data_IF_456191707819
#
_entry.id   IF_456191707819
#
_cell.length_a   1.000
_cell.length_b   1.000
_cell.length_c   1.000
_cell.angle_alpha   90.00
_cell.angle_beta   90.00
_cell.angle_gamma   90.00
#
_symmetry.space_group_name_H-M   'P 1'
#
loop_
_entity.id
_entity.type
_entity.pdbx_description
1 polymer ?
#
# COMPACT_ATOMS: atom_id res chain seq x y z
N UNK A 1 -0.31 10.73 -8.02
CA UNK A 1 -1.62 11.52 -7.00
C UNK A 1 -1.21 10.84 -5.50
N UNK A 2 -1.48 9.74 -5.58
CA UNK A 2 -2.00 8.94 -4.59
C UNK A 2 -0.62 9.22 -3.34
N UNK A 3 0.38 8.49 -3.69
CA UNK A 3 1.87 9.00 -3.42
C UNK A 3 2.53 10.01 -2.67
N UNK A 4 1.86 11.33 -3.19
CA UNK A 4 2.36 12.43 -3.54
C UNK A 4 1.11 12.97 -2.38
N UNK A 5 -0.10 12.54 -2.85
CA UNK A 5 -1.11 12.72 -1.35
C UNK A 5 -0.31 12.58 -0.23
N UNK A 6 -0.09 11.04 -0.08
CA UNK A 6 0.30 10.32 1.23
C UNK A 6 1.71 11.19 2.02
N UNK A 7 2.88 11.70 0.70
CA UNK A 7 3.82 12.71 1.25
C UNK A 7 2.99 13.78 1.70
N UNK A 8 2.14 14.58 1.47
CA UNK A 8 1.54 15.59 1.85
C UNK A 8 1.14 15.49 3.25
N UNK A 9 -0.29 14.42 3.24
CA UNK A 9 -0.47 14.21 4.30
C UNK A 9 0.15 13.64 5.75
N UNK A 10 1.49 13.42 5.93
CA UNK A 10 2.69 12.79 6.51
C UNK A 10 3.15 14.53 6.81
N UNK A 11 3.70 15.57 5.80
CA UNK A 11 4.25 16.69 6.26
C UNK A 11 3.24 17.79 6.39
N UNK A 12 2.06 17.58 6.49
CA UNK A 12 1.37 18.81 7.07
C UNK A 12 0.13 18.57 8.47
N UNK A 13 1.30 19.37 9.77
CA UNK A 13 0.87 19.93 10.49
C UNK A 13 -0.75 20.04 10.24
N UNK A 14 -1.27 19.40 11.48
CA UNK A 14 -2.60 19.11 11.99
C UNK A 14 -3.14 20.16 12.40
N UNK A 15 -2.71 21.47 12.58
CA UNK A 15 -2.89 22.87 12.74
C UNK A 15 -2.42 23.89 11.59
N UNK A 16 -2.19 23.34 10.69
CA UNK A 16 -1.30 24.62 8.89
C UNK A 16 -3.15 24.92 8.50
N UNK A 17 -3.13 26.00 8.44
CA UNK A 17 -3.91 27.04 8.42
C UNK A 17 -3.47 28.23 6.87
N UNK A 18 -4.13 27.65 5.68
CA UNK A 18 -3.95 28.47 5.25
C UNK A 18 -5.13 29.16 4.52
N UNK A 19 -5.15 30.84 4.84
CA UNK A 19 -6.38 31.89 4.37
C UNK A 19 -7.59 31.83 5.66
N UNK A 20 -7.15 31.01 6.63
CA UNK A 20 -8.16 30.96 8.01
C UNK A 20 -8.79 29.67 8.16
N UNK A 21 -8.53 28.35 6.39
CA UNK A 21 -9.19 27.46 6.20
C UNK A 21 -7.79 26.39 7.01
N UNK A 22 -8.38 25.55 7.80
CA UNK A 22 -7.64 24.42 7.89
C UNK A 22 -7.42 23.12 6.79
N UNK A 23 -6.37 23.65 6.28
CA UNK A 23 -6.08 22.59 4.90
C UNK A 23 -5.67 21.59 5.34
N UNK A 24 -5.01 20.89 6.99
CA UNK A 24 -4.66 19.66 6.87
C UNK A 24 -6.35 19.16 7.24
N UNK A 25 -7.42 19.11 6.90
CA UNK A 25 -8.56 18.57 7.00
C UNK A 25 -8.68 17.88 5.30
N UNK A 26 -7.88 18.70 4.59
CA UNK A 26 -7.94 18.27 2.79
C UNK A 26 -7.34 16.90 3.00
N UNK A 27 -5.83 16.82 3.67
CA UNK A 27 -5.13 15.84 3.39
C UNK A 27 -4.99 14.73 5.01
N UNK A 28 -6.22 14.72 5.84
CA UNK A 28 -6.18 13.20 6.64
C UNK A 28 -6.66 12.14 6.39
N UNK A 29 -6.84 12.01 5.15
CA UNK A 29 -6.85 11.06 4.50
C UNK A 29 -5.91 9.62 3.91
N UNK A 30 -4.74 9.76 4.40
CA UNK A 30 -3.48 9.10 4.07
C UNK A 30 -3.75 7.59 4.01
N UNK A 31 -4.64 7.00 4.93
CA UNK A 31 -4.74 5.60 4.66
C UNK A 31 -5.54 5.28 3.56
N UNK A 32 -6.35 5.74 3.38
CA UNK A 32 -7.33 5.73 2.42
C UNK A 32 -6.72 5.62 0.93
N UNK A 33 -5.49 6.61 0.72
CA UNK A 33 -4.79 6.64 -0.70
C UNK A 33 -4.48 5.24 -0.73
N UNK A 34 -3.67 4.78 0.43
CA UNK A 34 -3.17 2.96 0.48
C UNK A 34 -4.23 2.15 0.26
N UNK A 35 -5.47 2.67 0.78
CA UNK A 35 -6.37 1.31 0.61
C UNK A 35 -6.89 1.86 -1.41
N UNK A 36 -6.54 2.84 -1.74
CA UNK A 36 -6.56 3.02 -3.25
C UNK A 36 -5.32 2.34 -4.10
N UNK A 37 -4.13 2.20 -2.95
CA UNK A 37 -3.23 1.68 -3.96
C UNK A 37 -3.48 0.27 -3.86
N UNK A 38 -4.17 -0.53 -2.52
CA UNK A 38 -4.38 -1.65 -2.77
C UNK A 38 -5.33 -2.45 -4.03
N UNK A 39 -6.53 -1.19 -4.34
CA UNK A 39 -6.96 -1.99 -5.00
C UNK A 39 -6.75 -1.74 -6.14
N UNK A 40 -5.81 -0.68 -6.84
CA UNK A 40 -4.84 -0.32 -8.17
C UNK A 40 -3.14 -1.81 -8.36
N UNK A 41 -3.17 -1.91 -6.88
CA UNK A 41 -2.56 -2.97 -6.94
C UNK A 41 -2.94 -4.62 -7.51
N UNK A 42 -4.08 -4.77 -6.87
CA UNK A 42 -4.56 -6.02 -7.32
C UNK A 42 -5.33 -6.27 -8.69
N UNK A 43 -5.54 -4.98 -9.24
CA UNK A 43 -5.71 -4.73 -10.54
C UNK A 43 -4.53 -4.83 -11.45
N UNK A 44 -3.60 -4.32 -11.34
CA UNK A 44 -2.08 -4.09 -12.06
C UNK A 44 -1.73 -5.60 -12.16
N UNK A 45 -1.75 -6.13 -10.83
CA UNK A 45 -1.08 -7.28 -10.53
C UNK A 45 -1.76 -9.08 -11.38
N UNK A 46 -2.79 -8.30 -11.51
CA UNK A 46 -3.82 -9.21 -12.20
C UNK A 46 -3.78 -9.48 -13.73
N UNK A 47 -3.88 -8.48 -14.25
CA UNK A 47 -4.09 -7.58 -15.57
C UNK A 47 -2.41 -8.54 -16.10
N UNK A 48 -1.09 -8.14 -15.57
CA UNK A 48 0.09 -7.82 -16.09
C UNK A 48 0.12 -9.99 -15.85
N UNK A 49 0.11 -10.65 -14.80
CA UNK A 49 -0.51 -12.17 -14.43
C UNK A 49 -1.47 -12.68 -15.84
N UNK A 50 -2.45 -12.36 -16.32
CA UNK A 50 -2.87 -12.78 -16.96
C UNK A 50 -2.73 -12.38 -18.35
N UNK A 51 -1.54 -11.33 -18.61
CA UNK A 51 -1.27 -11.32 -20.27
C UNK A 51 0.17 -11.87 -20.43
N UNK A 52 0.66 -12.41 -19.33
CA UNK A 52 2.39 -13.18 -19.24
C UNK A 52 1.92 -14.45 -19.82
N UNK A 53 2.84 -14.65 -20.47
CA UNK A 53 2.72 -15.98 -20.75
C UNK A 53 3.24 -17.28 -20.02
N UNK A 54 3.98 -16.92 -19.29
CA UNK A 54 5.02 -17.67 -18.28
C UNK A 54 4.54 -17.50 -17.15
N UNK A 55 3.60 -18.32 -16.82
CA UNK A 55 2.94 -18.80 -15.16
C UNK A 55 3.59 -19.41 -14.36
N UNK A 56 5.01 -19.65 -14.12
CA UNK A 56 5.35 -20.25 -13.52
C UNK A 56 5.65 -19.13 -12.32
N UNK A 57 6.21 -20.01 -10.99
CA UNK A 57 6.37 -19.16 -9.62
C UNK A 57 7.23 -18.78 -9.90
N UNK A 58 8.53 -19.15 -10.16
CA UNK A 58 10.06 -18.56 -10.50
C UNK A 58 9.68 -17.07 -11.42
N UNK A 59 9.29 -16.95 -12.14
CA UNK A 59 9.46 -15.76 -12.39
C UNK A 59 8.31 -15.17 -12.09
N UNK A 60 7.31 -15.27 -11.98
CA UNK A 60 6.27 -14.21 -11.14
C UNK A 60 7.30 -14.10 -9.86
N UNK A 61 7.58 -14.60 -9.13
CA UNK A 61 8.09 -14.21 -7.85
C UNK A 61 9.68 -13.48 -8.40
N UNK A 62 10.15 -13.95 -9.02
CA UNK A 62 11.81 -12.93 -9.49
C UNK A 62 11.07 -11.21 -9.82
N UNK A 63 10.31 -11.52 -10.67
CA UNK A 63 9.30 -10.28 -11.15
C UNK A 63 8.97 -9.02 -9.80
N UNK A 64 8.16 -10.05 -8.66
CA UNK A 64 7.38 -8.83 -7.46
C UNK A 64 8.77 -8.94 -6.55
N UNK A 65 9.61 -10.05 -6.67
CA UNK A 65 10.92 -9.91 -5.57
C UNK A 65 11.80 -8.83 -6.03
N UNK A 66 12.20 -8.52 -7.08
CA UNK A 66 13.14 -7.60 -7.69
C UNK A 66 12.59 -6.11 -7.81
N UNK A 67 10.71 -5.97 -8.17
CA UNK A 67 10.43 -4.85 -8.40
C UNK A 67 10.32 -4.08 -6.50
N UNK A 68 9.94 -5.01 -5.22
CA UNK A 68 9.51 -4.47 -3.98
C UNK A 68 11.12 -4.21 -3.53
N UNK A 69 11.98 -5.25 -3.79
CA UNK A 69 13.01 -5.57 -2.67
C UNK A 69 14.37 -4.47 -3.40
N UNK A 70 14.55 -4.70 -4.24
CA UNK A 70 15.85 -3.81 -5.09
C UNK A 70 15.75 -2.30 -4.63
N UNK A 71 14.44 -1.44 -4.84
CA UNK A 71 14.26 -0.52 -4.17
C UNK A 71 14.66 -0.23 -2.35
N UNK A 72 13.53 -1.11 -1.64
CA UNK A 72 13.46 -1.54 -0.89
C UNK A 72 15.25 -1.14 0.36
N UNK A 73 15.91 -2.01 -0.25
CA UNK A 73 17.08 -2.72 0.64
C UNK A 73 17.94 -1.18 0.27
N UNK A 74 18.09 -0.41 -1.16
CA UNK A 74 18.29 0.93 -1.34
C UNK A 74 17.62 1.98 -0.21
N UNK A 75 16.64 1.97 0.68
CA UNK A 75 15.97 2.94 1.59
C UNK A 75 16.00 2.35 2.95
N UNK A 76 16.03 1.35 2.72
CA UNK A 76 16.85 0.66 4.51
C UNK A 76 18.61 1.25 4.59
N UNK A 77 19.02 1.03 3.82
CA UNK A 77 19.97 1.90 3.70
C UNK A 77 20.70 2.98 4.45
N UNK A 78 19.72 3.82 3.41
CA UNK A 78 19.62 5.65 3.38
C UNK A 78 19.06 5.57 5.22
N UNK A 79 18.04 4.76 5.52
CA UNK A 79 17.56 4.50 6.78
C UNK A 79 18.16 4.86 7.80
N UNK A 80 18.97 3.72 7.89
CA UNK A 80 20.09 3.05 9.30
C UNK A 80 21.12 4.73 8.67
N UNK A 81 21.64 5.15 7.77
CA UNK A 81 22.79 5.87 7.92
C UNK A 81 22.31 7.91 7.79
N UNK A 82 20.46 7.75 7.85
CA UNK A 82 20.05 8.90 8.46
C UNK A 82 19.92 9.02 9.54
N UNK A 83 19.29 7.99 10.52
CA UNK A 83 19.64 7.12 12.27
C UNK A 83 20.83 7.72 12.95
N UNK A 84 22.33 7.06 11.78
CA UNK A 84 23.43 7.15 12.65
C UNK A 84 23.84 8.95 12.24
N UNK A 85 23.24 9.78 11.21
CA UNK A 85 23.76 10.99 10.88
C UNK A 85 22.78 11.96 11.95
N UNK A 86 21.45 11.60 12.55
CA UNK A 86 20.70 12.40 13.47
C UNK A 86 21.42 11.79 15.01
N UNK A 87 21.64 11.10 15.23
CA UNK A 87 22.49 9.83 16.60
C UNK A 87 24.13 10.89 16.80
N UNK A 88 24.63 11.11 15.62
CA UNK A 88 26.02 11.76 15.39
C UNK A 88 26.79 10.84 15.68
N UNK A 89 26.66 9.40 15.72
CA UNK A 89 27.23 7.96 15.77
C UNK A 89 26.77 6.87 15.06
N UNK A 90 27.64 6.41 15.42
CA UNK A 90 27.22 4.42 14.78
C UNK A 90 26.05 3.84 15.72
N UNK A 91 24.85 4.02 15.21
CA UNK A 91 23.56 3.29 16.04
C UNK A 91 23.90 2.02 15.44
N UNK A 92 22.90 0.83 16.54
CA UNK A 92 22.68 -0.31 16.37
C UNK A 92 21.92 -0.68 15.03
N UNK A 93 22.48 -1.08 14.06
CA UNK A 93 21.51 -1.64 13.35
C UNK A 93 20.30 -2.28 12.78
N UNK A 94 19.53 -2.97 14.51
CA UNK A 94 18.58 -3.67 15.01
C UNK A 94 18.55 -5.01 14.07
N UNK A 95 19.43 -5.85 14.18
CA UNK A 95 19.31 -7.24 12.84
C UNK A 95 17.95 -7.62 13.06
N UNK A 96 17.62 -8.18 14.15
CA UNK A 96 16.39 -8.52 14.26
C UNK A 96 15.81 -7.75 14.22
N UNK A 97 15.06 -6.59 14.31
CA UNK A 97 13.99 -5.73 12.97
C UNK A 97 14.07 -5.48 11.79
N UNK A 98 15.72 -5.17 11.06
CA UNK A 98 16.03 -5.51 9.76
C UNK A 98 15.34 -7.29 9.38
N UNK A 99 16.15 -8.10 9.54
CA UNK A 99 15.68 -9.56 9.15
C UNK A 99 13.80 -9.21 9.46
N UNK A 100 12.99 -9.32 10.32
CA UNK A 100 11.60 -9.26 10.31
C UNK A 100 10.99 -8.29 9.03
N UNK A 101 11.78 -7.19 8.93
CA UNK A 101 11.26 -6.08 7.80
C UNK A 101 11.30 -6.89 6.66
N UNK A 102 12.51 -7.27 6.28
CA UNK A 102 13.19 -8.14 5.02
C UNK A 102 12.09 -9.98 5.00
N UNK A 103 11.79 -9.86 5.94
CA UNK A 103 10.61 -10.92 5.90
C UNK A 103 9.22 -10.37 5.83
N UNK A 104 8.99 -9.36 5.44
CA UNK A 104 8.01 -7.93 5.40
C UNK A 104 6.47 -8.94 6.42
N UNK A 105 6.93 -8.80 8.19
CA UNK A 105 6.20 -9.00 8.85
C UNK A 105 5.96 -7.66 9.45
N UNK A 106 6.48 -6.35 9.32
CA UNK A 106 6.20 -4.90 9.64
C UNK A 106 4.77 -4.57 9.80
N UNK A 107 4.22 -4.07 10.59
CA UNK A 107 3.31 -3.12 10.69
C UNK A 107 3.41 -1.74 11.86
N UNK A 108 2.53 -1.12 12.09
CA UNK A 108 2.63 -0.35 13.08
C UNK A 108 1.52 -0.24 14.44
N UNK A 109 2.39 -0.26 15.05
CA UNK A 109 2.70 -0.58 16.64
C UNK A 109 1.68 0.25 17.61
N UNK A 110 1.38 1.66 17.53
CA UNK A 110 0.68 2.49 17.89
C UNK A 110 -0.41 2.68 17.17
N UNK A 111 -0.72 2.49 16.15
CA UNK A 111 -2.16 1.86 15.64
C UNK A 111 -2.75 0.88 16.28
N UNK A 112 -1.54 -0.20 15.67
CA UNK A 112 -2.97 -1.18 15.70
C UNK A 112 -1.84 -2.59 16.76
N UNK A 113 -2.61 -3.44 17.43
CA UNK A 113 -1.97 -4.54 18.80
C UNK A 113 -1.56 -5.17 18.08
N UNK A 114 -0.57 -6.44 19.23
CA UNK A 114 0.01 -7.10 18.50
C UNK A 114 0.98 -7.53 17.62
N UNK A 115 1.42 -6.42 16.86
CA UNK A 115 2.34 -6.17 15.48
C UNK A 115 3.65 -6.77 15.47
N UNK A 116 4.14 -7.52 15.07
CA UNK A 116 4.98 -8.56 15.40
C UNK A 116 6.56 -7.48 14.97
N UNK A 117 6.80 -6.56 14.58
CA UNK A 117 7.85 -5.75 13.81
C UNK A 117 7.48 -4.46 13.65
N UNK A 118 7.83 -3.32 14.35
CA UNK A 118 7.55 -2.23 13.86
C UNK A 118 8.27 -1.47 12.53
N UNK A 119 8.16 -0.79 11.90
CA UNK A 119 8.95 -0.80 10.58
C UNK A 119 10.25 -0.02 10.44
N UNK A 120 11.46 -0.61 10.24
CA UNK A 120 12.88 -0.43 9.94
C UNK A 120 13.11 1.07 9.76
N UNK A 121 14.03 1.45 11.16
CA UNK A 121 14.31 3.06 11.29
C UNK A 121 13.00 3.62 11.30
N UNK A 122 12.02 3.86 12.07
CA UNK A 122 10.35 4.28 11.90
C UNK A 122 10.41 4.81 10.60
N UNK A 123 10.33 3.89 9.24
CA UNK A 123 9.85 4.31 8.09
C UNK A 123 8.55 3.98 8.36
N UNK A 124 7.58 4.41 8.61
CA UNK A 124 6.22 3.93 8.62
C UNK A 124 5.39 3.45 7.68
N UNK A 125 5.75 3.94 6.22
CA UNK A 125 4.99 3.64 5.35
C UNK A 125 5.02 1.95 4.99
N UNK A 126 6.48 1.77 5.07
CA UNK A 126 6.49 -0.12 5.29
C UNK A 126 5.79 -0.97 5.82
N UNK A 127 4.46 -0.42 6.45
CA UNK A 127 3.33 -1.22 6.75
C UNK A 127 2.71 -1.70 5.71
N UNK A 128 2.54 -0.66 4.44
CA UNK A 128 1.63 -1.43 3.73
C UNK A 128 2.17 -2.33 2.55
N UNK A 129 3.62 -2.28 2.76
CA UNK A 129 4.82 -3.17 1.69
C UNK A 129 4.31 -4.51 2.21
N UNK A 130 4.70 -4.97 3.70
CA UNK A 130 4.39 -6.19 4.13
C UNK A 130 3.04 -6.89 3.48
N UNK A 131 2.04 -6.07 3.38
CA UNK A 131 0.41 -6.25 3.37
C UNK A 131 0.91 -6.72 1.33
N UNK A 132 1.18 -6.19 0.84
CA UNK A 132 1.77 -6.11 -0.29
C UNK A 132 2.26 -7.00 -1.19
N UNK A 133 3.26 -7.71 -0.35
CA UNK A 133 4.17 -8.79 -0.31
C UNK A 133 3.38 -9.74 -0.27
N UNK A 134 2.65 -10.04 0.53
CA UNK A 134 2.41 -11.17 0.97
C UNK A 134 1.10 -11.57 0.28
N UNK A 135 0.06 -10.45 -0.05
CA UNK A 135 -0.94 -10.50 -1.12
C UNK A 135 -0.80 -10.98 -2.13
N UNK A 136 0.78 -10.98 -3.06
CA UNK A 136 1.29 -11.74 -4.34
C UNK A 136 1.82 -12.85 -4.09
N UNK A 137 2.37 -13.04 -2.80
CA UNK A 137 2.12 -14.90 -2.63
C UNK A 137 0.95 -15.62 -2.54
N UNK A 138 0.03 -14.67 -2.04
CA UNK A 138 -1.33 -15.77 -1.54
C UNK A 138 -1.93 -15.58 -2.93
N UNK A 139 -2.23 -14.95 -4.00
CA UNK A 139 -2.51 -14.62 -5.25
C UNK A 139 -2.06 -15.58 -5.88
N UNK A 140 -0.68 -15.80 -5.80
CA UNK A 140 -0.10 -16.60 -7.17
C UNK A 140 -0.47 -17.72 -6.83
N UNK A 141 -0.67 -18.52 -5.58
CA UNK A 141 -1.25 -19.63 -4.91
C UNK A 141 -2.95 -19.66 -5.04
N UNK A 142 -3.48 -18.88 -5.01
CA UNK A 142 -5.09 -19.12 -5.18
C UNK A 142 -5.06 -19.36 -7.03
N UNK A 143 -4.32 -18.22 -7.89
CA UNK A 143 -4.79 -18.66 -9.11
C UNK A 143 -4.41 -20.08 -9.67
N UNK A 144 -3.35 -20.40 -8.61
CA UNK A 144 -2.77 -22.08 -9.55
C UNK A 144 -3.87 -22.76 -8.56
N UNK A 145 -4.12 -22.71 -7.92
CA UNK A 145 -4.81 -23.75 -7.29
C UNK A 145 -6.45 -24.32 -6.93
N UNK A 146 -6.83 -22.99 -7.49
CA UNK A 146 -8.31 -22.82 -7.96
C UNK A 146 -8.75 -22.63 -9.06
N UNK A 147 -9.83 -23.34 -9.49
CA UNK A 147 -9.75 -23.05 -11.20
C UNK A 147 -10.88 -22.02 -11.52
N UNK A 148 -11.92 -22.19 -10.77
CA UNK A 148 -12.76 -21.69 -11.18
C UNK A 148 -12.73 -19.80 -11.01
N UNK A 149 -12.93 -18.90 -11.42
CA UNK A 149 -12.60 -17.62 -11.40
C UNK A 149 -14.22 -17.41 -9.32
N UNK A 150 -15.26 -17.79 -10.47
CA UNK A 150 -15.98 -17.58 -9.08
C UNK A 150 -15.78 -18.20 -7.68
N UNK A 151 -15.09 -19.67 -7.61
CA UNK A 151 -14.73 -20.21 -6.22
C UNK A 151 -13.17 -19.60 -5.65
N UNK A 152 -12.58 -18.52 -6.65
CA UNK A 152 -11.65 -17.70 -6.67
C UNK A 152 -12.13 -16.84 -5.48
N UNK A 153 -13.20 -16.31 -5.90
CA UNK A 153 -13.92 -14.77 -5.54
C UNK A 153 -14.64 -15.22 -3.92
N UNK A 154 -14.98 -16.24 -4.00
CA UNK A 154 -15.29 -16.52 -2.91
C UNK A 154 -14.94 -17.27 -2.15
N UNK A 155 -13.59 -17.66 -2.09
CA UNK A 155 -12.90 -18.26 -1.31
C UNK A 155 -12.34 -17.32 -0.51
N UNK A 156 -11.78 -16.05 -1.51
CA UNK A 156 -11.14 -15.01 -0.93
C UNK A 156 -12.32 -14.18 -0.05
N UNK A 157 -13.47 -14.24 -0.25
CA UNK A 157 -13.86 -13.26 0.32
C UNK A 157 -14.65 -14.08 2.14
N UNK A 158 -14.92 -14.96 1.92
CA UNK A 158 -14.80 -16.26 2.67
C UNK A 158 -13.55 -16.35 3.87
N UNK A 159 -12.55 -16.45 3.02
CA UNK A 159 -11.62 -16.17 4.37
C UNK A 159 -11.11 -14.66 4.53
N UNK A 160 -11.18 -13.59 4.17
CA UNK A 160 -11.55 -12.34 4.68
C UNK A 160 -12.57 -11.86 5.85
N UNK A 161 -13.68 -12.62 5.78
CA UNK A 161 -14.89 -12.65 6.73
C UNK A 161 -14.78 -13.72 7.92
N UNK A 162 -14.36 -14.83 7.53
CA UNK A 162 -13.91 -15.42 8.91
C UNK A 162 -12.22 -14.55 9.68
N UNK A 163 -11.14 -14.37 8.83
CA UNK A 163 -10.26 -13.10 9.53
C UNK A 163 -10.71 -11.77 9.83
N UNK A 164 -11.83 -11.12 9.67
CA UNK A 164 -12.35 -10.28 10.68
C UNK A 164 -13.09 -10.68 11.80
N UNK A 165 -13.73 -12.03 11.77
CA UNK A 165 -13.98 -12.38 12.52
C UNK A 165 -13.30 -12.65 14.02
N UNK A 166 -12.20 -13.38 13.57
CA UNK A 166 -11.05 -13.84 14.08
C UNK A 166 -10.32 -12.38 14.70
N UNK A 167 -10.17 -11.72 13.85
CA UNK A 167 -9.37 -10.36 14.42
C UNK A 167 -10.10 -9.87 15.53
N UNK A 168 -11.79 -9.79 15.42
CA UNK A 168 -11.96 -8.80 16.44
C UNK A 168 -12.19 -9.41 17.96
N UNK A 169 -11.92 -10.78 18.08
CA UNK A 169 -11.10 -11.58 19.08
C UNK A 169 -9.93 -11.52 19.47
N UNK A 170 -8.99 -11.94 18.47
CA UNK A 170 -7.73 -12.07 18.40
C UNK A 170 -7.00 -11.25 17.40
N UNK A 171 -6.58 -9.55 17.86
CA UNK A 171 -6.42 -8.79 16.71
C UNK A 171 -4.76 -8.89 16.64
N UNK A 172 -4.37 -10.00 15.58
CA UNK A 172 -2.59 -10.18 15.34
C UNK A 172 -3.01 -10.41 13.79
N UNK A 173 -1.50 -10.06 13.34
CA UNK A 173 -1.06 -9.62 12.26
C UNK A 173 -1.90 -10.57 11.28
N UNK A 174 -2.12 -12.11 11.64
CA UNK A 174 -2.42 -13.19 10.21
C UNK A 174 -3.91 -12.58 9.80
N UNK A 175 -4.97 -12.88 10.78
CA UNK A 175 -6.28 -12.26 10.42
C UNK A 175 -6.27 -11.16 9.63
N UNK A 176 -5.79 -9.86 10.46
CA UNK A 176 -5.55 -8.24 9.89
C UNK A 176 -5.05 -8.91 8.21
N UNK A 177 -4.19 -9.44 7.63
CA UNK A 177 -3.31 -9.68 6.29
C UNK A 177 -4.67 -10.20 5.61
N UNK A 178 -5.35 -11.39 5.77
CA UNK A 178 -6.03 -11.58 5.53
C UNK A 178 -7.39 -11.30 4.99
N UNK A 179 -7.85 -10.27 6.30
CA UNK A 179 -9.39 -9.35 6.44
C UNK A 179 -8.83 -8.27 4.96
N UNK A 180 -7.63 -7.73 4.90
CA UNK A 180 -7.84 -6.49 4.19
C UNK A 180 -7.02 -7.53 2.57
N UNK A 181 -6.78 -8.19 2.47
CA UNK A 181 -6.83 -8.82 1.23
C UNK A 181 -8.17 -9.38 0.05
N UNK A 182 -9.25 -8.93 1.19
CA UNK A 182 -10.78 -8.90 0.55
C UNK A 182 -10.44 -7.29 -0.30
N UNK A 183 -9.92 -6.43 0.13
CA UNK A 183 -9.80 -5.14 -0.48
C UNK A 183 -9.38 -5.12 -1.57
N UNK A 184 -7.68 -5.74 -1.60
CA UNK A 184 -6.78 -5.72 -2.70
C UNK A 184 -7.36 -6.42 -3.81
N UNK A 185 -8.38 -8.24 -3.99
CA UNK A 185 -8.66 -8.70 -4.48
C UNK A 185 -9.96 -8.32 -5.04
N UNK A 186 -10.95 -7.05 -4.33
CA UNK A 186 -11.27 -5.91 -5.40
C UNK A 186 -11.03 -5.91 -6.70
N UNK A 187 -9.74 -5.08 -6.07
CA UNK A 187 -8.61 -4.69 -7.45
C UNK A 187 -8.76 -5.97 -8.50
N UNK A 188 -8.08 -7.10 -8.50
CA UNK A 188 -8.21 -8.25 -9.37
C UNK A 188 -9.52 -8.36 -10.09
N UNK A 189 -10.74 -8.48 -9.52
CA UNK A 189 -12.01 -8.34 -10.06
C UNK A 189 -12.76 -7.56 -11.03
N UNK A 190 -12.05 -6.09 -10.88
CA UNK A 190 -12.34 -5.07 -11.53
C UNK A 190 -11.43 -5.24 -12.77
N UNK A 191 -10.26 -5.54 -12.74
CA UNK A 191 -9.25 -5.95 -13.97
C UNK A 191 -9.92 -7.02 -14.37
N UNK A 192 -10.03 -8.03 -14.41
CA UNK A 192 -11.10 -9.41 -14.87
C UNK A 192 -11.91 -9.15 -15.49
N UNK A 193 -13.65 -7.97 -15.34
CA UNK A 193 -14.19 -7.26 -15.85
C UNK A 193 -13.35 -6.46 -16.81
N UNK A 194 -12.73 -5.43 -16.49
CA UNK A 194 -12.33 -4.60 -17.39
C UNK A 194 -11.16 -5.62 -18.56
N UNK A 195 -10.90 -6.80 -18.28
CA UNK A 195 -9.87 -7.65 -19.46
C UNK A 195 -11.21 -8.32 -20.36
N UNK A 196 -12.24 -9.04 -19.79
CA UNK A 196 -13.39 -9.22 -20.61
C UNK A 196 -14.12 -8.34 -21.61
N UNK A 197 -14.20 -6.66 -21.01
CA UNK A 197 -14.81 -5.62 -21.74
C UNK A 197 -16.58 -5.95 -20.81
N UNK A 198 -16.51 -6.24 -19.94
CA UNK A 198 -17.78 -6.33 -18.93
C UNK A 198 -18.26 -5.03 -18.23
N UNK A 199 -19.27 -4.99 -18.04
CA UNK A 199 -19.83 -3.92 -17.33
C UNK A 199 -19.02 -3.93 -16.16
N UNK A 200 -19.35 -2.80 -15.90
CA UNK A 200 -18.60 -2.55 -14.52
C UNK A 200 -19.43 -1.22 -13.59
N UNK A 201 -20.55 -1.89 -13.37
CA UNK A 201 -21.15 -1.19 -12.73
C UNK A 201 -21.47 -1.53 -10.94
N UNK A 202 -22.55 -0.73 -10.06
CA UNK A 202 -22.41 -1.58 -8.46
C UNK A 202 -23.19 -2.79 -8.48
N UNK A 203 -24.16 -3.14 -9.39
CA UNK A 203 -25.21 -4.15 -9.70
C UNK A 203 -23.92 -5.65 -10.16
N UNK A 204 -22.85 -5.25 -11.00
CA UNK A 204 -22.25 -5.91 -11.49
C UNK A 204 -21.23 -6.26 -10.56
N UNK A 205 -21.20 -5.48 -9.57
CA UNK A 205 -20.07 -5.85 -8.45
C UNK A 205 -20.69 -5.80 -6.96
N UNK A 206 -22.30 -6.48 -7.25
CA UNK A 206 -22.72 -6.69 -5.74
C UNK A 206 -22.27 -7.85 -4.97
N UNK A 207 -21.87 -8.68 -5.11
CA UNK A 207 -21.46 -9.79 -4.42
C UNK A 207 -19.94 -9.77 -4.17
N UNK A 208 -18.84 -9.07 -4.33
CA UNK A 208 -17.68 -9.12 -3.89
C UNK A 208 -17.97 -7.79 -2.88
N UNK A 209 -18.61 -6.56 -2.91
CA UNK A 209 -19.46 -5.36 -2.52
C UNK A 209 -19.94 -6.16 -0.73
N UNK A 210 -20.68 -7.03 -1.45
CA UNK A 210 -21.67 -7.41 -0.10
C UNK A 210 -20.39 -8.04 0.78
N UNK A 211 -19.22 -9.00 0.45
CA UNK A 211 -18.57 -9.20 1.13
C UNK A 211 -17.64 -7.92 1.85
N UNK A 212 -17.15 -7.21 1.46
CA UNK A 212 -16.21 -6.15 1.93
C UNK A 212 -17.91 -5.69 2.73
N UNK A 213 -18.81 -5.04 2.97
CA UNK A 213 -19.82 -4.76 3.60
C UNK A 213 -20.18 -5.27 4.94
N UNK A 214 -19.99 -7.15 4.63
CA UNK A 214 -20.01 -8.10 5.62
C UNK A 214 -18.57 -7.67 6.55
N UNK A 215 -17.17 -8.37 6.00
CA UNK A 215 -16.53 -7.61 7.06
C UNK A 215 -16.60 -6.43 7.44
N UNK A 216 -16.90 -4.96 7.07
CA UNK A 216 -16.84 -3.72 7.55
C UNK A 216 -17.75 -3.69 9.07
N UNK A 217 -19.47 -4.39 8.62
CA UNK A 217 -20.09 -4.60 9.88
C UNK A 217 -19.43 -5.27 11.08
N UNK A 218 -18.95 -6.19 11.06
CA UNK A 218 -17.82 -7.11 11.97
C UNK A 218 -16.89 -6.35 12.39
N UNK A 219 -16.19 -5.28 11.97
CA UNK A 219 -15.19 -4.11 11.94
C UNK A 219 -15.75 -3.64 13.04
N UNK A 220 -16.88 -3.03 12.52
CA UNK A 220 -17.97 -1.85 13.52
C UNK A 220 -18.97 -2.88 14.89
N UNK A 221 -18.88 -4.01 14.52
CA UNK A 221 -19.21 -4.67 15.92
C UNK A 221 -17.60 -4.85 16.89
N UNK A 222 -16.61 -4.61 16.35
CA UNK A 222 -15.70 -4.70 17.00
C UNK A 222 -15.55 -3.10 17.69
N UNK A 223 -15.70 -2.24 16.88
CA UNK A 223 -16.04 -0.61 17.40
C UNK A 223 -16.95 -0.79 18.39
N UNK A 224 -17.94 -1.19 18.40
CA UNK A 224 -19.42 -1.53 19.32
C UNK A 224 -18.87 -1.67 20.25
N UNK A 225 -17.89 -3.24 20.50
CA UNK A 225 -17.15 -3.71 21.82
C UNK A 225 -16.49 -2.85 22.50
N UNK A 226 -15.29 -2.11 21.32
CA UNK A 226 -14.79 -1.22 22.46
C UNK A 226 -15.19 0.15 22.79
N UNK A 227 -16.36 0.49 22.37
CA UNK A 227 -17.10 1.33 22.72
C UNK A 227 -17.42 0.90 24.27
N UNK A 228 -18.17 0.00 24.37
CA UNK A 228 -18.87 -0.56 25.79
C UNK A 228 -18.21 -0.71 26.90
N UNK A 229 -16.52 -0.57 26.23
CA UNK A 229 -15.38 -1.38 27.33
C UNK A 229 -14.32 0.32 27.52
N UNK A 230 -14.84 0.97 26.82
CA UNK A 230 -14.27 2.18 27.01
C UNK A 230 -12.79 2.19 26.62
N UNK A 231 -12.22 1.67 25.78
CA UNK A 231 -11.36 1.35 25.36
C UNK A 231 -11.05 1.95 23.49
N UNK A 232 -12.02 2.63 23.37
CA UNK A 232 -11.84 4.16 22.15
C UNK A 232 -10.43 4.73 22.29
N UNK A 233 -9.38 4.71 21.15
CA UNK A 233 -8.07 5.34 21.12
C UNK A 233 -8.49 6.81 20.21
N UNK A 234 -8.96 6.67 18.98
CA UNK A 234 -9.29 7.70 17.90
C UNK A 234 -9.38 6.80 16.43
N UNK A 235 -9.70 8.03 15.64
CA UNK A 235 -10.37 7.16 14.36
C UNK A 235 -9.67 6.45 13.47
N UNK A 236 -7.75 6.72 13.72
CA UNK A 236 -6.64 6.00 13.10
C UNK A 236 -6.14 5.28 13.63
N UNK A 237 -6.81 4.27 15.08
CA UNK A 237 -6.20 3.30 15.67
C UNK A 237 -7.20 2.25 15.23
N UNK A 238 -6.38 0.88 15.99
CA UNK A 238 -7.89 -0.07 15.94
C UNK A 238 -8.55 0.06 17.45
N UNK A 239 -9.71 -0.13 17.43
CA UNK A 239 -10.60 -1.11 16.30
C UNK A 239 -11.33 -0.08 15.08
N UNK A 240 -11.08 1.33 14.93
CA UNK A 240 -12.01 1.91 14.56
C UNK A 240 -10.89 2.07 12.70
N UNK A 241 -10.14 2.01 12.79
CA UNK A 241 -8.87 1.97 11.50
C UNK A 241 -9.68 0.79 10.65
N UNK A 242 -10.01 -0.38 11.18
CA UNK A 242 -9.90 -0.75 10.22
C UNK A 242 -11.82 -0.89 9.85
N UNK A 243 -12.25 -0.82 10.47
CA UNK A 243 -13.54 -0.46 10.00
C UNK A 243 -13.48 0.96 9.16
N UNK A 244 -13.10 1.61 8.91
CA UNK A 244 -12.89 3.03 8.37
C UNK A 244 -12.10 2.67 7.03
N UNK A 245 -10.82 1.86 7.06
CA UNK A 245 -10.63 1.31 5.75
C UNK A 245 -11.49 0.44 5.00
N UNK A 246 -12.14 -0.03 5.46
CA UNK A 246 -13.14 -1.21 4.58
C UNK A 246 -14.61 -0.59 3.87
N UNK A 247 -14.59 0.73 4.80
CA UNK A 247 -15.73 1.69 4.23
C UNK A 247 -15.35 2.40 3.18
N UNK A 248 -13.64 3.08 3.43
CA UNK A 248 -13.15 3.59 1.98
C UNK A 248 -12.96 3.08 0.84
N UNK A 249 -12.92 1.37 1.06
CA UNK A 249 -12.95 0.79 -0.49
C UNK A 249 -14.01 0.79 -0.76
N UNK A 250 -15.65 0.82 -0.11
CA UNK A 250 -16.52 0.59 -0.65
C UNK A 250 -16.66 2.15 -1.21
N UNK A 251 -16.35 2.96 -1.09
CA UNK A 251 -16.44 4.47 -1.08
C UNK A 251 -15.67 4.85 -2.26
N UNK A 252 -14.26 4.47 -2.33
CA UNK A 252 -13.18 4.65 -3.47
C UNK A 252 -14.28 3.84 -4.73
N UNK A 253 -14.68 2.40 -4.93
CA UNK A 253 -15.31 1.62 -5.85
C UNK A 253 -16.68 2.39 -6.53
N UNK A 254 -17.36 2.51 -5.27
CA UNK A 254 -18.54 3.37 -5.63
C UNK A 254 -18.35 4.91 -6.74
N UNK A 255 -17.62 5.48 -6.32
CA UNK A 255 -17.20 6.93 -7.05
C UNK A 255 -16.32 6.91 -7.99
N UNK A 256 -15.96 5.54 -8.02
CA UNK A 256 -15.03 5.29 -9.41
C UNK A 256 -15.97 4.42 -10.35
N UNK A 257 -16.74 3.70 -9.76
CA UNK A 257 -18.20 3.42 -10.82
C UNK A 257 -19.20 4.55 -11.54
N UNK A 258 -19.33 5.50 -10.67
CA UNK A 258 -19.81 6.67 -11.13
C UNK A 258 -19.03 7.50 -11.76
N UNK A 259 -17.76 7.73 -11.81
CA UNK A 259 -17.27 8.79 -12.24
C UNK A 259 -17.30 8.22 -13.65
N UNK A 260 -16.87 6.92 -13.94
CA UNK A 260 -16.50 5.83 -15.20
C UNK A 260 -18.07 6.15 -15.78
N UNK A 261 -19.27 6.05 -15.07
CA UNK A 261 -20.75 6.59 -15.81
C UNK A 261 -20.90 7.32 -16.20
N UNK A 262 -20.00 8.54 -16.03
CA UNK A 262 -19.96 10.42 -16.28
C UNK A 262 -18.90 10.87 -17.52
N UNK A 263 -18.33 9.16 -17.69
CA UNK A 263 -17.38 9.07 -19.01
C UNK A 263 -15.58 9.45 -18.29
N UNK A 264 -15.94 9.62 -17.20
CA UNK A 264 -14.30 10.73 -16.69
C UNK A 264 -14.19 11.62 -16.94
N UNK A 265 -15.29 12.40 -16.84
CA UNK A 265 -15.41 13.96 -17.00
C UNK A 265 -13.98 14.38 -15.93
N UNK A 266 -13.17 15.29 -16.84
CA UNK A 266 -11.89 16.04 -15.68
C UNK A 266 -11.21 14.68 -15.60
N UNK A 267 -11.15 13.74 -15.72
CA UNK A 267 -9.62 12.83 -15.70
C UNK A 267 -9.09 13.27 -15.91
N UNK A 268 -8.62 13.38 -17.07
CA UNK A 268 -7.65 14.07 -17.92
C UNK A 268 -6.59 15.66 -17.45
N UNK A 269 -7.53 16.37 -16.62
CA UNK A 269 -7.08 17.58 -16.08
C UNK A 269 -6.60 16.98 -14.50
N UNK A 270 -7.04 16.24 -14.28
CA UNK A 270 -6.81 16.15 -12.67
C UNK A 270 -6.02 15.26 -12.60
N UNK A 271 -5.85 13.86 -13.01
CA UNK A 271 -4.68 13.02 -13.04
C UNK A 271 -3.88 12.60 -13.82
N UNK A 272 -4.11 13.39 -15.16
CA UNK A 272 -3.52 12.86 -16.03
C UNK A 272 -2.06 13.68 -15.68
N UNK A 273 -1.75 15.19 -15.36
CA UNK A 273 -0.70 15.46 -15.18
C UNK A 273 0.63 14.71 -14.24
N UNK A 274 -0.07 14.13 -13.07
CA UNK A 274 0.61 13.03 -12.36
C UNK A 274 1.25 11.86 -12.67
N UNK A 275 0.89 11.36 -14.30
CA UNK A 275 1.63 10.46 -14.76
C UNK A 275 3.42 10.72 -14.83
N UNK A 276 3.27 12.06 -14.75
CA UNK A 276 5.07 12.25 -15.01
C UNK A 276 5.78 11.55 -13.74
N UNK A 277 4.93 11.02 -12.86
CA UNK A 277 5.25 11.09 -11.66
C UNK A 277 5.17 9.05 -11.09
N UNK A 278 4.68 8.86 -12.27
CA UNK A 278 3.82 7.25 -11.92
C UNK A 278 4.86 5.96 -11.77
N UNK A 279 6.21 6.38 -13.21
CA UNK A 279 7.34 5.10 -12.86
C UNK A 279 7.98 5.50 -11.33
N UNK A 280 8.42 6.65 -11.01
CA UNK A 280 8.97 6.85 -9.41
C UNK A 280 8.08 6.72 -8.07
N UNK A 281 6.47 6.40 -8.42
CA UNK A 281 6.08 6.48 -7.63
C UNK A 281 5.93 5.85 -6.20
N UNK A 282 6.67 4.62 -6.43
CA UNK A 282 7.15 3.34 -5.18
C UNK A 282 8.29 3.87 -4.45
N UNK A 283 9.55 4.79 -5.13
CA UNK A 283 10.56 5.00 -4.39
C UNK A 283 9.98 5.91 -3.61
N UNK A 284 9.35 7.25 -4.06
CA UNK A 284 8.52 8.04 -3.39
C UNK A 284 7.76 7.97 -2.53
N UNK A 285 7.17 6.69 -2.50
CA UNK A 285 5.99 6.72 -1.27
C UNK A 285 7.06 5.81 -0.22
N UNK A 286 8.04 5.04 -0.49
CA UNK A 286 8.68 4.26 0.46
C UNK A 286 9.74 5.06 0.89
N UNK A 287 10.80 6.56 0.33
CA UNK A 287 11.57 7.14 1.11
C UNK A 287 11.18 8.96 1.94
N UNK A 288 9.86 9.20 1.47
CA UNK A 288 9.38 10.35 1.62
C UNK A 288 9.54 10.82 3.58
N UNK A 289 9.25 9.78 4.38
CA UNK A 289 9.70 9.90 5.83
C UNK A 289 11.11 10.32 6.15
N UNK A 290 12.28 9.66 5.45
CA UNK A 290 13.53 10.33 5.52
C UNK A 290 13.44 11.86 4.67
N UNK A 291 13.30 11.88 3.76
CA UNK A 291 13.52 13.02 3.00
C UNK A 291 13.06 14.33 3.34
N UNK A 292 11.62 13.94 3.83
CA UNK A 292 10.51 15.09 3.77
C UNK A 292 10.23 15.29 5.45
N UNK A 293 9.52 13.99 6.11
CA UNK A 293 8.81 14.00 7.51
C UNK A 293 9.73 14.41 8.46
N UNK A 294 10.91 13.83 8.24
CA UNK A 294 11.90 13.87 9.44
C UNK A 294 13.32 14.59 9.06
N UNK A 295 13.47 15.11 7.92
CA UNK A 295 14.25 16.01 7.16
C UNK A 295 14.50 17.40 7.96
N UNK A 296 16.03 17.77 8.28
CA UNK A 296 16.18 18.94 8.79
C UNK A 296 17.12 19.39 8.57
N UNK A 297 18.00 18.96 7.40
CA UNK A 297 19.19 19.33 6.47
C UNK A 297 18.50 20.94 5.95
N UNK A 298 17.81 20.94 5.59
CA UNK A 298 17.84 22.15 4.70
C UNK A 298 17.28 23.47 5.87
N UNK A 299 16.99 23.18 7.25
CA UNK A 299 16.30 23.90 8.54
C UNK A 299 17.13 25.34 8.34
N UNK A 300 18.57 25.88 7.99
CA UNK A 300 18.73 26.99 7.84
C UNK A 300 18.09 27.95 6.50
N UNK A 301 17.76 27.39 5.64
CA UNK A 301 16.13 28.36 4.87
C UNK A 301 15.52 29.25 5.85
N UNK A 302 15.26 30.35 5.67
CA UNK A 302 14.42 30.78 6.56
C UNK A 302 12.87 30.89 6.26
N UNK A 303 12.65 30.82 4.68
CA UNK A 303 11.40 30.42 4.12
C UNK A 303 11.14 29.22 4.10
N UNK A 304 9.89 28.60 4.73
CA UNK A 304 9.33 27.28 4.91
C UNK A 304 9.05 26.80 3.88
N UNK A 305 8.16 27.66 2.93
CA UNK A 305 8.00 27.22 1.82
C UNK A 305 9.13 26.77 1.03
N UNK A 306 10.02 27.42 0.54
CA UNK A 306 11.48 27.36 -0.22
C UNK A 306 12.16 25.80 0.33
N UNK A 307 12.39 25.84 1.46
CA UNK A 307 12.83 24.07 2.52
C UNK A 307 11.82 23.00 1.90
N UNK A 308 10.57 23.42 2.14
CA UNK A 308 9.78 22.30 1.94
C UNK A 308 9.91 21.81 0.34
N UNK A 309 10.28 22.87 -0.33
CA UNK A 309 10.11 22.51 -1.37
C UNK A 309 11.13 21.78 -1.73
N UNK A 310 12.84 22.19 -1.73
CA UNK A 310 13.88 21.55 -1.46
C UNK A 310 13.57 20.13 -1.13
N UNK A 311 13.39 19.61 0.02
CA UNK A 311 12.80 18.15 0.62
C UNK A 311 12.14 17.63 -0.74
N UNK A 312 11.23 18.30 -0.78
CA UNK A 312 10.63 17.35 -2.37
C UNK A 312 11.14 16.95 -3.47
N UNK A 313 11.70 18.10 -3.76
CA UNK A 313 12.93 18.16 -4.96
C UNK A 313 14.11 16.95 -4.93
N UNK A 314 14.53 17.26 -3.65
CA UNK A 314 15.49 16.14 -3.64
C UNK A 314 15.18 14.33 -3.68
N UNK A 315 14.05 14.17 -2.76
CA UNK A 315 13.01 13.03 -2.95
C UNK A 315 12.86 12.51 -4.10
N UNK A 316 12.63 13.68 -4.86
CA UNK A 316 11.99 13.20 -6.48
C UNK A 316 13.15 13.00 -7.61
N UNK A 317 14.48 13.32 -6.83
CA UNK A 317 15.69 13.36 -7.67
C UNK A 317 16.52 12.18 -7.48
N UNK A 318 16.48 11.23 -5.89
CA UNK A 318 16.55 10.45 -5.15
C UNK A 318 15.54 9.04 -6.17
N UNK A 319 14.28 9.60 -6.35
CA UNK A 319 13.01 8.48 -7.25
C UNK A 319 13.65 8.05 -8.08
N UNK A 320 13.88 9.38 -8.84
CA UNK A 320 14.32 8.84 -10.45
C UNK A 320 15.50 8.38 -10.20
N UNK A 321 16.32 8.53 -9.70
CA UNK A 321 17.80 7.91 -9.55
C UNK A 321 17.53 6.48 -9.07
N UNK A 322 16.82 6.00 -7.95
CA UNK A 322 16.70 4.51 -8.09
C UNK A 322 15.75 3.94 -8.99
N UNK A 323 14.69 4.73 -9.54
CA UNK A 323 13.54 3.59 -10.11
C UNK A 323 13.76 3.53 -11.60
N UNK A 324 14.81 4.99 -11.93
CA UNK A 324 14.76 4.84 -13.46
C UNK A 324 16.38 4.94 -13.93
N UNK A 325 17.14 4.48 -13.39
CA UNK A 325 18.69 4.69 -13.71
C UNK A 325 19.12 3.33 -12.78
N UNK A 326 18.97 3.02 -11.55
CA UNK A 326 19.59 2.31 -10.73
C UNK A 326 18.79 0.66 -10.95
N UNK A 327 17.37 0.57 -10.21
CA UNK A 327 16.86 -0.55 -10.74
C UNK A 327 16.88 -1.35 -12.00
N UNK A 328 16.98 -0.56 -13.36
CA UNK A 328 16.88 -1.32 -14.19
C UNK A 328 18.55 -1.64 -14.62
N UNK A 329 19.43 -0.99 -14.22
CA UNK A 329 20.72 -1.62 -14.31
C UNK A 329 20.78 -2.83 -13.59
N UNK A 330 20.08 -2.90 -12.89
CA UNK A 330 20.63 -4.02 -11.17
C UNK A 330 19.73 -5.22 -12.57
N UNK A 331 18.52 -4.62 -12.60
CA UNK A 331 17.76 -5.97 -13.58
C UNK A 331 18.61 -6.41 -14.42
N UNK A 332 18.93 -5.60 -15.35
CA UNK A 332 19.78 -5.88 -16.68
C UNK A 332 20.91 -7.08 -16.09
N UNK A 333 21.38 -7.04 -15.41
CA UNK A 333 22.15 -7.84 -14.65
C UNK A 333 21.83 -9.04 -14.56
N UNK A 334 20.70 -9.35 -14.16
CA UNK A 334 19.99 -10.50 -13.58
C UNK A 334 18.93 -11.07 -15.04
N UNK A 335 19.48 -10.69 -16.29
CA UNK A 335 18.57 -10.96 -17.29
C UNK A 335 19.09 -12.24 -18.26
N UNK A 336 20.14 -13.05 -17.23
CA UNK A 336 19.90 -14.33 -17.66
C UNK A 336 19.25 -15.25 -16.75
N UNK A 337 18.69 -15.00 -15.52
CA UNK A 337 17.84 -15.74 -14.49
C UNK A 337 16.53 -15.51 -15.01
N UNK A 338 16.03 -14.69 -15.83
CA UNK A 338 14.77 -15.15 -16.70
C UNK A 338 14.86 -15.75 -18.41
N UNK A 339 15.81 -16.01 -18.92
CA UNK A 339 15.88 -16.62 -19.96
C UNK A 339 16.51 -18.53 -19.91
N UNK A 340 16.31 -19.12 -18.91
CA UNK A 340 16.88 -20.67 -18.57
C UNK A 340 15.44 -20.75 -19.08
N UNK A 341 15.75 -21.84 -20.15
CA UNK A 341 14.75 -22.94 -20.95
C UNK A 341 13.86 -23.42 -19.81
N UNK A 342 12.85 -23.71 -19.25
CA UNK A 342 12.45 -24.90 -18.61
C UNK A 342 12.76 -26.21 -19.45
N UNK A 343 13.62 -27.14 -18.89
CA UNK A 343 13.90 -27.96 -19.07
C UNK A 343 12.69 -28.99 -19.00
N UNK A 344 11.61 -29.24 -19.70
CA UNK A 344 10.55 -30.12 -19.87
C UNK A 344 11.13 -31.77 -19.43
N UNK A 345 11.27 -32.27 -18.43
CA UNK A 345 11.36 -33.38 -18.08
C UNK A 345 10.30 -34.41 -17.63
#
# INVERSE_FOLDING_TARGET
>A
MAALYVVIHHSVSSSTTLFGLNIALMFRFGEEAVILFFLLSGFVINFSFVKTKDKTFQTYFFKRATRIYIPLLIVMVLGYFMECYEAGEVVNAQPRELLLNLLMLQDISSLKPNVVVDPYMHNSPLWSLSYEWWFYMLYFQVQKHISSSNRKDMFVFGLAIVSALTYVYFPVFLPRLLMYMGIWWLGVILSNKYMKNDEITLQSLAMPLAGIVVVFLICGFGVYRASLSGTLRGMGVHPVLEMRDHFSALMIVAVGVFWKSKGWIFFDRMVRPFLIFAPISYVVYISHYYFVVRAHYFSFMTNQALEFMAYVMLMLAFSYIVEIIIYPKILKGFSGVLRAPVRVT
#
